data_IF_067916416741
#
_entry.id   IF_067916416741
#
_cell.length_a   1.000
_cell.length_b   1.000
_cell.length_c   1.000
_cell.angle_alpha   90.00
_cell.angle_beta   90.00
_cell.angle_gamma   90.00
#
_symmetry.space_group_name_H-M   'P 1'
#
loop_
_entity.id
_entity.type
_entity.pdbx_description
1 polymer ?
#
# COMPACT_ATOMS: atom_id res chain seq x y z
N UNK A 1 9.95 -2.38 -4.28
CA UNK A 1 11.32 -1.42 -4.06
C UNK A 1 12.84 -2.18 -3.98
N UNK A 2 12.82 -3.35 -3.13
CA UNK A 2 13.97 -4.52 -3.27
C UNK A 2 14.15 -5.08 -4.93
N UNK A 3 13.04 -5.79 -5.27
CA UNK A 3 12.98 -6.33 -7.02
C UNK A 3 12.71 -5.43 -7.78
N UNK A 4 12.84 -4.27 -7.76
CA UNK A 4 12.39 -3.31 -8.88
C UNK A 4 14.06 -2.46 -8.74
N UNK A 5 15.15 -3.20 -8.51
CA UNK A 5 16.41 -2.75 -8.91
C UNK A 5 16.65 -0.79 -7.88
N UNK A 6 15.50 -1.29 -6.90
CA UNK A 6 15.42 0.32 -5.86
C UNK A 6 15.45 1.34 -6.86
N UNK A 7 14.46 1.45 -7.86
CA UNK A 7 14.13 2.18 -8.82
C UNK A 7 12.35 2.76 -7.99
N UNK A 8 11.88 3.46 -8.39
CA UNK A 8 10.36 4.36 -8.14
C UNK A 8 10.09 4.42 -9.71
N UNK A 9 10.74 4.89 -11.05
CA UNK A 9 10.91 5.08 -12.22
C UNK A 9 9.82 3.87 -12.76
N UNK A 10 8.90 3.54 -11.97
CA UNK A 10 7.76 2.66 -12.74
C UNK A 10 6.80 3.01 -12.57
N UNK A 11 5.42 2.10 -13.49
CA UNK A 11 3.87 2.20 -13.72
C UNK A 11 3.63 0.84 -13.08
N UNK A 12 2.89 1.04 -11.19
CA UNK A 12 2.65 0.22 -10.78
C UNK A 12 0.47 0.45 -10.87
N UNK A 13 0.49 -0.86 -11.48
CA UNK A 13 -0.82 -0.86 -11.98
C UNK A 13 -1.58 -2.04 -11.21
N UNK A 14 -2.20 -1.12 -10.11
CA UNK A 14 -2.68 -1.58 -9.12
C UNK A 14 -4.28 -2.65 -9.52
N UNK A 15 -5.28 -2.00 -10.30
CA UNK A 15 -6.69 -2.71 -10.94
C UNK A 15 -7.10 -2.31 -9.57
N UNK A 16 -8.05 -3.61 -9.89
CA UNK A 16 -9.23 -3.53 -8.79
C UNK A 16 -9.44 -3.51 -7.30
N UNK A 17 -7.94 -3.56 -6.60
CA UNK A 17 -7.43 -3.64 -5.26
C UNK A 17 -7.63 -1.74 -5.08
N UNK A 18 -7.21 -1.02 -6.03
CA UNK A 18 -7.67 0.44 -5.21
C UNK A 18 -9.07 0.92 -5.17
N UNK A 19 -9.93 0.50 -5.72
CA UNK A 19 -11.28 0.83 -5.77
C UNK A 19 -12.18 -0.36 -4.40
N UNK A 20 -11.56 -1.70 -4.22
CA UNK A 20 -12.04 -2.22 -3.47
C UNK A 20 -11.46 -1.89 -1.60
N UNK A 21 -10.99 -0.61 -1.78
CA UNK A 21 -10.07 -0.47 -0.71
C UNK A 21 -11.49 0.16 0.68
N UNK A 22 -11.28 -0.15 1.51
CA UNK A 22 -12.55 0.07 2.71
C UNK A 22 -13.08 1.74 2.25
N UNK A 23 -12.01 2.59 2.88
CA UNK A 23 -12.32 3.97 2.62
C UNK A 23 -12.67 4.20 1.18
N UNK A 24 -12.77 3.52 0.40
CA UNK A 24 -13.00 3.67 -1.30
C UNK A 24 -11.84 4.37 -1.95
N UNK A 25 -11.74 4.50 -3.13
CA UNK A 25 -10.66 4.68 -4.10
C UNK A 25 -9.87 5.60 -3.66
N UNK A 26 -9.97 6.40 -3.38
CA UNK A 26 -8.84 7.63 -2.98
C UNK A 26 -8.30 7.46 -1.76
N UNK A 27 -8.87 6.73 -0.89
CA UNK A 27 -8.39 5.64 0.30
C UNK A 27 -7.07 4.85 -0.24
N UNK A 28 -7.52 3.92 -1.34
CA UNK A 28 -6.62 2.95 -1.82
C UNK A 28 -5.56 3.33 -2.89
N UNK A 29 -5.74 4.64 -3.36
CA UNK A 29 -4.51 5.26 -3.95
C UNK A 29 -3.50 5.91 -2.90
N UNK A 30 -4.23 6.19 -1.73
CA UNK A 30 -3.22 6.62 -0.42
C UNK A 30 -2.24 5.56 0.03
N UNK A 31 -3.08 4.66 0.34
CA UNK A 31 -2.41 3.57 1.02
C UNK A 31 -1.12 2.48 -0.01
N UNK A 32 -1.42 2.78 -1.27
CA UNK A 32 -0.25 2.37 -2.13
C UNK A 32 0.73 3.29 -2.25
N UNK A 33 0.68 4.48 -2.02
CA UNK A 33 1.35 5.42 -1.90
C UNK A 33 2.54 5.03 -0.53
N UNK A 34 1.40 5.21 0.34
CA UNK A 34 2.64 4.94 1.95
C UNK A 34 2.99 4.00 1.92
N UNK A 35 2.67 2.79 1.15
CA UNK A 35 3.37 1.19 0.89
C UNK A 35 4.53 1.72 0.18
N UNK A 36 4.54 2.45 -0.94
CA UNK A 36 5.78 2.64 -1.54
C UNK A 36 6.81 3.38 -1.01
N UNK A 37 6.14 4.87 -0.11
CA UNK A 37 7.24 5.66 0.96
C UNK A 37 7.75 4.73 1.72
N UNK A 38 7.18 3.82 2.74
CA UNK A 38 7.55 2.87 3.40
C UNK A 38 8.73 2.00 2.97
N UNK A 39 8.49 1.67 1.76
CA UNK A 39 9.21 0.62 1.06
C UNK A 39 10.84 1.31 0.58
N UNK A 40 10.71 2.58 -0.04
CA UNK A 40 11.72 3.12 -0.56
C UNK A 40 12.66 3.82 0.84
N UNK A 41 12.16 3.90 2.33
CA UNK A 41 12.50 4.65 3.96
C UNK A 41 12.92 3.50 3.80
N UNK A 42 12.72 2.24 3.58
CA UNK A 42 13.11 1.10 4.74
C UNK A 42 12.83 0.84 5.91
N UNK A 43 11.15 1.49 6.23
CA UNK A 43 10.54 1.06 7.07
C UNK A 43 9.90 -0.28 6.86
N UNK A 44 9.35 -1.06 7.92
CA UNK A 44 8.15 -1.70 7.86
C UNK A 44 7.00 -1.49 7.94
N UNK A 45 5.89 -1.80 6.76
CA UNK A 45 4.96 -1.46 6.49
C UNK A 45 3.72 -1.75 8.00
N UNK A 46 4.24 -2.65 9.05
CA UNK A 46 3.47 -2.66 9.82
C UNK A 46 3.65 -1.18 10.77
N UNK A 47 5.21 -0.80 10.99
CA UNK A 47 5.07 0.25 11.30
C UNK A 47 5.03 1.56 11.25
N UNK A 48 5.13 1.81 9.75
CA UNK A 48 3.89 2.77 9.19
C UNK A 48 2.59 2.98 9.02
N UNK A 49 2.11 1.73 8.66
CA UNK A 49 1.15 1.78 9.44
C UNK A 49 0.19 2.82 10.42
N UNK A 50 1.16 3.14 11.91
CA UNK A 50 0.50 3.13 12.91
C UNK A 50 0.44 4.47 13.15
N UNK A 51 0.58 5.43 11.99
CA UNK A 51 -0.12 7.32 11.88
C UNK A 51 -1.00 6.99 10.22
N UNK A 52 -0.78 6.02 9.30
CA UNK A 52 -0.83 5.92 8.15
C UNK A 52 -2.33 5.45 8.22
N UNK A 53 -3.46 5.52 8.27
CA UNK A 53 -4.82 4.86 8.48
C UNK A 53 -5.15 4.28 7.33
N UNK A 54 -4.90 4.72 6.17
CA UNK A 54 -5.30 4.35 5.10
C UNK A 54 -4.82 2.82 4.88
N UNK A 55 -3.62 2.96 4.92
CA UNK A 55 -2.43 1.88 5.11
C UNK A 55 -2.61 0.69 5.89
N UNK A 56 -2.82 1.07 7.42
CA UNK A 56 -3.58 0.12 7.76
C UNK A 56 -5.28 -0.69 8.04
N UNK A 57 -5.67 0.15 7.32
CA UNK A 57 -7.23 -0.56 6.62
C UNK A 57 -6.96 -1.29 5.76
N UNK A 58 -6.02 -0.62 4.38
CA UNK A 58 -5.48 -1.74 3.72
C UNK A 58 -4.65 -3.43 4.23
N UNK A 59 -3.71 -3.21 5.04
CA UNK A 59 -3.55 -4.35 5.66
C UNK A 59 -4.51 -5.32 6.29
N UNK A 60 -4.90 -4.94 7.27
CA UNK A 60 -6.26 -5.23 8.11
C UNK A 60 -7.09 -5.96 6.91
N UNK A 61 -7.43 -5.43 5.60
CA UNK A 61 -8.23 -5.76 4.67
C UNK A 61 -8.02 -6.81 4.08
N UNK A 62 -6.54 -6.79 3.67
CA UNK A 62 -6.08 -7.89 2.40
C UNK A 62 -4.54 -8.43 2.31
N UNK A 63 -4.11 -8.15 4.03
CA UNK A 63 -2.97 -8.95 4.30
C UNK A 63 -2.89 -10.54 4.49
N UNK A 64 -4.48 -11.26 4.52
CA UNK A 64 -4.07 -12.32 4.68
C UNK A 64 -4.80 -13.28 3.24
N UNK A 65 -5.09 -12.33 2.32
CA UNK A 65 -5.46 -12.96 0.88
C UNK A 65 -6.82 -13.20 1.10
N UNK A 66 -7.86 -13.27 2.03
CA UNK A 66 -9.35 -13.05 1.85
C UNK A 66 -10.11 -12.29 1.28
N UNK A 67 -9.57 -10.76 1.08
CA UNK A 67 -9.94 -9.44 0.88
C UNK A 67 -10.05 -9.42 -0.48
N UNK A 68 -8.94 -9.77 -1.26
CA UNK A 68 -8.57 -9.55 -2.89
C UNK A 68 -9.94 -10.42 -3.78
#
# INVERSE_FOLDING_TARGET
YERTGRTVDLMYLCGGGIVSHPGGAGAGVRAVKQSWEAAVLGVSLVDYAKDHPELAQSIATFANGKGA
#
